data_IF_470857523594
#
_entry.id   IF_470857523594
#
_cell.length_a   1.000
_cell.length_b   1.000
_cell.length_c   1.000
_cell.angle_alpha   90.00
_cell.angle_beta   90.00
_cell.angle_gamma   90.00
#
_symmetry.space_group_name_H-M   'P 1'
#
loop_
_entity.id
_entity.type
_entity.pdbx_description
1 polymer ?
#
# COMPACT_ATOMS: atom_id res chain seq x y z
N UNK A 1 -18.36 -45.71 -5.96
CA UNK A 1 -17.78 -44.59 -7.05
C UNK A 1 -18.60 -42.60 -7.09
N UNK A 2 -18.07 -41.96 -6.75
CA UNK A 2 -19.17 -41.29 -6.10
C UNK A 2 -19.77 -40.46 -7.74
N UNK A 3 -21.26 -40.08 -7.49
CA UNK A 3 -21.70 -39.48 -8.49
C UNK A 3 -22.22 -37.73 -8.50
N UNK A 4 -22.76 -37.13 -9.44
CA UNK A 4 -22.58 -35.53 -9.53
C UNK A 4 -24.06 -35.47 -8.82
N UNK A 5 -25.30 -36.55 -8.99
CA UNK A 5 -26.18 -36.48 -7.66
C UNK A 5 -25.66 -36.45 -6.11
N UNK A 6 -24.88 -37.23 -6.13
CA UNK A 6 -24.40 -37.65 -4.74
C UNK A 6 -23.81 -36.68 -4.10
N UNK A 7 -22.97 -35.50 -4.65
CA UNK A 7 -22.24 -34.54 -4.61
C UNK A 7 -22.96 -33.59 -4.20
N UNK A 8 -24.07 -33.30 -4.69
CA UNK A 8 -25.08 -32.24 -4.40
C UNK A 8 -26.09 -32.39 -3.71
N UNK A 9 -25.99 -33.56 -3.68
CA UNK A 9 -27.11 -34.28 -2.28
C UNK A 9 -28.44 -34.48 -2.86
N UNK A 10 -28.57 -34.84 -3.87
CA UNK A 10 -30.04 -34.51 -5.09
C UNK A 10 -29.86 -36.15 -5.60
N UNK A 11 -31.67 -36.85 -5.57
CA UNK A 11 -31.55 -37.83 -6.33
C UNK A 11 -31.90 -37.79 -7.64
N UNK A 12 -31.98 -38.96 -8.82
CA UNK A 12 -32.06 -38.69 -10.22
C UNK A 12 -33.86 -38.57 -10.04
N UNK A 13 -34.11 -37.50 -10.54
CA UNK A 13 -35.57 -37.38 -10.73
C UNK A 13 -36.08 -36.10 -10.19
N UNK A 14 -35.36 -35.73 -9.36
CA UNK A 14 -35.74 -34.36 -8.40
C UNK A 14 -35.95 -32.90 -9.50
N UNK A 15 -36.54 -32.29 -8.87
CA UNK A 15 -37.42 -31.50 -9.65
C UNK A 15 -36.17 -30.01 -9.82
N UNK A 16 -36.01 -29.55 -10.98
CA UNK A 16 -34.72 -28.41 -11.23
C UNK A 16 -34.47 -27.47 -10.40
N UNK A 17 -35.60 -26.91 -9.94
CA UNK A 17 -35.88 -25.78 -8.47
C UNK A 17 -34.92 -26.26 -7.48
N UNK A 18 -34.95 -27.69 -7.40
CA UNK A 18 -34.42 -28.65 -5.38
C UNK A 18 -32.87 -28.46 -6.04
N UNK A 19 -32.72 -29.09 -7.43
CA UNK A 19 -31.26 -29.00 -7.91
C UNK A 19 -30.70 -27.62 -8.06
N UNK A 20 -31.32 -26.76 -7.83
CA UNK A 20 -30.91 -25.01 -7.81
C UNK A 20 -30.70 -24.46 -6.87
N UNK A 21 -31.63 -24.90 -5.91
CA UNK A 21 -31.37 -24.50 -3.99
C UNK A 21 -30.57 -25.33 -3.63
N UNK A 22 -30.41 -26.90 -3.38
CA UNK A 22 -28.95 -27.57 -3.19
C UNK A 22 -27.19 -26.73 -3.75
N UNK A 23 -27.73 -26.42 -4.78
CA UNK A 23 -26.28 -25.76 -5.35
C UNK A 23 -26.21 -24.80 -4.54
N UNK A 24 -26.86 -24.08 -4.59
CA UNK A 24 -27.02 -22.29 -3.57
C UNK A 24 -26.36 -22.79 -2.48
N UNK A 25 -26.64 -23.50 -1.99
CA UNK A 25 -26.72 -23.57 -0.52
C UNK A 25 -24.78 -24.44 -0.32
N UNK A 26 -24.36 -25.27 -1.20
CA UNK A 26 -23.18 -25.85 -1.29
C UNK A 26 -21.93 -24.70 -1.91
N UNK A 27 -22.69 -23.61 -2.81
CA UNK A 27 -21.53 -22.84 -3.28
C UNK A 27 -21.32 -21.80 -2.73
N UNK A 28 -22.00 -21.58 -1.44
CA UNK A 28 -22.05 -20.46 -0.48
C UNK A 28 -20.98 -21.14 0.51
N UNK A 29 -20.94 -22.52 1.00
CA UNK A 29 -20.07 -22.79 2.23
C UNK A 29 -19.03 -22.96 0.96
N UNK A 30 -18.66 -23.53 -0.67
CA UNK A 30 -17.31 -23.71 -0.83
C UNK A 30 -16.60 -22.57 -1.32
N UNK A 31 -17.66 -21.68 -1.63
CA UNK A 31 -16.71 -20.07 -1.79
C UNK A 31 -15.67 -19.63 -1.58
N UNK A 32 -14.74 -19.35 -2.42
CA UNK A 32 -13.37 -18.74 -1.89
C UNK A 32 -13.38 -17.72 -1.09
N UNK A 33 -14.25 -16.68 -1.45
CA UNK A 33 -14.06 -15.07 -0.29
C UNK A 33 -14.61 -15.86 1.23
N UNK A 34 -14.98 -16.79 0.96
CA UNK A 34 -15.66 -17.27 2.73
C UNK A 34 -15.01 -18.21 3.03
N UNK A 35 -13.67 -18.74 2.90
CA UNK A 35 -13.07 -19.78 3.10
C UNK A 35 -12.76 -21.12 2.64
N UNK A 36 -13.64 -21.20 1.43
CA UNK A 36 -13.76 -22.21 0.37
C UNK A 36 -12.31 -22.47 -0.83
N UNK A 37 -12.62 -23.27 -1.58
CA UNK A 37 -11.37 -23.78 -2.39
C UNK A 37 -12.31 -22.94 -3.84
N UNK A 38 -11.32 -22.59 -4.48
CA UNK A 38 -11.61 -22.14 -6.22
C UNK A 38 -11.80 -23.94 -6.45
N UNK A 39 -11.32 -24.92 -6.71
CA UNK A 39 -11.54 -25.93 -7.30
C UNK A 39 -12.11 -27.02 -6.84
N UNK A 40 -12.96 -26.70 -5.47
CA UNK A 40 -14.37 -27.33 -4.60
C UNK A 40 -15.36 -26.35 -5.55
N UNK A 41 -15.34 -25.19 -5.75
CA UNK A 41 -16.37 -24.66 -5.98
C UNK A 41 -16.74 -24.83 -7.43
N UNK A 42 -15.81 -24.85 -8.04
CA UNK A 42 -15.49 -25.91 -9.83
C UNK A 42 -16.08 -26.99 -9.97
N UNK A 43 -15.65 -28.01 -8.53
CA UNK A 43 -16.56 -29.49 -8.72
C UNK A 43 -18.04 -29.04 -8.27
N UNK A 44 -18.49 -28.25 -7.35
CA UNK A 44 -19.69 -28.03 -7.37
C UNK A 44 -20.55 -27.63 -8.69
N UNK A 45 -20.07 -26.65 -9.39
CA UNK A 45 -20.48 -26.00 -10.52
C UNK A 45 -20.53 -27.07 -11.44
N UNK A 46 -19.79 -27.96 -11.67
CA UNK A 46 -19.57 -29.01 -12.80
C UNK A 46 -20.78 -29.92 -12.29
N UNK A 47 -20.45 -30.45 -11.29
CA UNK A 47 -21.94 -31.28 -11.20
C UNK A 47 -23.30 -30.97 -10.93
N UNK A 48 -23.45 -29.59 -10.63
CA UNK A 48 -24.75 -28.87 -10.97
C UNK A 48 -24.78 -28.98 -12.58
N UNK A 49 -23.83 -28.37 -13.42
CA UNK A 49 -24.35 -28.29 -15.05
C UNK A 49 -24.63 -29.64 -15.73
N UNK A 50 -24.18 -30.69 -14.69
CA UNK A 50 -24.27 -32.35 -15.65
C UNK A 50 -25.58 -33.07 -14.73
N UNK A 51 -25.89 -32.73 -13.88
CA UNK A 51 -27.26 -33.22 -13.44
C UNK A 51 -28.21 -32.42 -14.11
N UNK A 52 -28.40 -31.12 -14.03
CA UNK A 52 -29.24 -30.42 -14.79
C UNK A 52 -29.31 -31.18 -16.41
N UNK A 53 -28.06 -31.31 -16.92
CA UNK A 53 -28.28 -32.20 -18.56
C UNK A 53 -28.87 -33.25 -18.03
N UNK A 54 -28.91 -33.90 -16.87
CA UNK A 54 -29.28 -35.40 -16.93
C UNK A 54 -28.36 -36.33 -16.59
N UNK A 55 -27.16 -36.03 -16.38
CA UNK A 55 -26.21 -36.81 -16.50
C UNK A 55 -25.62 -36.87 -15.00
N UNK A 56 -26.85 -36.67 -14.12
CA UNK A 56 -26.20 -36.97 -12.46
C UNK A 56 -26.00 -38.23 -11.84
N UNK A 57 -25.84 -39.21 -12.84
CA UNK A 57 -25.56 -40.56 -12.17
C UNK A 57 -24.41 -40.55 -12.76
N UNK A 58 -23.57 -40.08 -13.89
CA UNK A 58 -22.23 -40.29 -14.22
C UNK A 58 -21.43 -40.64 -13.11
N UNK A 59 -20.68 -40.88 -13.13
CA UNK A 59 -18.96 -41.01 -12.13
C UNK A 59 -18.49 -39.76 -12.37
N UNK A 60 -18.39 -38.79 -11.11
CA UNK A 60 -17.39 -37.94 -11.41
C UNK A 60 -16.36 -38.12 -11.99
N UNK A 61 -16.14 -37.04 -12.86
CA UNK A 61 -15.25 -36.99 -13.95
C UNK A 61 -14.58 -35.74 -13.62
N UNK A 62 -13.24 -35.80 -12.78
CA UNK A 62 -12.82 -34.48 -12.32
C UNK A 62 -12.45 -33.64 -13.48
N UNK A 63 -12.94 -32.84 -14.13
CA UNK A 63 -12.15 -32.01 -15.56
C UNK A 63 -11.17 -31.69 -14.92
N UNK A 64 -10.17 -31.50 -15.84
CA UNK A 64 -8.79 -31.63 -16.53
C UNK A 64 -8.16 -29.88 -15.71
N UNK A 65 -9.83 -28.99 -15.68
CA UNK A 65 -9.28 -27.75 -15.01
C UNK A 65 -9.11 -27.68 -13.20
N UNK A 66 -9.77 -28.76 -13.09
CA UNK A 66 -9.54 -28.77 -11.39
C UNK A 66 -7.87 -29.76 -10.90
N UNK A 67 -7.63 -30.51 -11.80
CA UNK A 67 -6.22 -31.15 -11.69
C UNK A 67 -5.29 -29.61 -12.08
N UNK A 68 -4.55 -29.67 -11.33
CA UNK A 68 -3.11 -28.54 -11.26
C UNK A 68 -3.33 -28.31 -12.66
N UNK A 69 -3.18 -27.43 -13.37
CA UNK A 69 -2.52 -26.67 -14.49
C UNK A 69 -1.31 -26.01 -14.44
N UNK A 70 -0.65 -26.48 -13.22
CA UNK A 70 0.96 -26.53 -13.38
C UNK A 70 1.67 -27.59 -13.59
N UNK A 71 1.15 -28.56 -14.52
CA UNK A 71 2.18 -29.02 -15.43
C UNK A 71 2.78 -28.50 -16.64
N UNK A 72 2.33 -27.30 -17.07
CA UNK A 72 2.72 -26.91 -18.02
C UNK A 72 3.49 -25.70 -18.21
N UNK A 73 3.31 -25.14 -17.01
CA UNK A 73 4.02 -24.05 -16.49
C UNK A 73 5.25 -24.39 -15.79
N UNK A 74 4.93 -25.10 -14.76
CA UNK A 74 5.92 -26.23 -14.60
C UNK A 74 7.29 -27.31 -15.31
N UNK A 75 6.60 -27.51 -16.56
CA UNK A 75 7.75 -28.16 -17.06
C UNK A 75 8.16 -26.54 -18.11
N UNK A 76 7.29 -25.96 -18.40
CA UNK A 76 8.34 -24.55 -18.88
C UNK A 76 9.47 -24.33 -17.82
N UNK A 77 8.90 -23.96 -16.85
CA UNK A 77 10.06 -23.23 -15.53
C UNK A 77 11.22 -24.30 -15.26
N UNK A 78 10.78 -25.44 -15.40
CA UNK A 78 12.16 -26.67 -15.33
C UNK A 78 13.13 -26.84 -16.54
N UNK A 79 12.17 -26.97 -17.66
CA UNK A 79 13.16 -26.52 -19.04
C UNK A 79 14.06 -25.11 -19.05
N UNK A 80 13.30 -23.93 -18.35
CA UNK A 80 14.31 -22.74 -18.66
C UNK A 80 15.52 -22.88 -17.32
N UNK A 81 15.22 -23.19 -16.14
CA UNK A 81 15.91 -23.73 -15.24
C UNK A 81 17.12 -24.45 -15.56
N UNK A 82 16.72 -25.81 -16.22
CA UNK A 82 17.75 -26.72 -16.87
C UNK A 82 18.61 -25.94 -18.09
N UNK A 83 18.24 -25.10 -18.85
CA UNK A 83 18.73 -24.46 -19.81
C UNK A 83 19.92 -23.50 -18.97
N UNK A 84 19.44 -22.92 -17.80
CA UNK A 84 20.30 -21.82 -16.79
C UNK A 84 21.26 -22.54 -16.40
N UNK A 85 20.93 -23.21 -15.54
CA UNK A 85 21.78 -24.27 -15.22
C UNK A 85 22.68 -24.73 -16.20
N UNK A 86 22.79 -25.25 -17.66
CA UNK A 86 23.39 -26.14 -18.06
C UNK A 86 24.73 -24.54 -18.66
N UNK A 87 23.60 -23.05 -19.18
CA UNK A 87 24.38 -22.25 -19.67
C UNK A 87 25.64 -21.75 -17.99
N UNK A 88 25.26 -21.77 -16.96
CA UNK A 88 25.57 -21.40 -15.60
C UNK A 88 27.35 -22.41 -15.44
N UNK A 89 26.61 -23.62 -15.87
CA UNK A 89 28.02 -24.81 -15.76
C UNK A 89 29.19 -24.77 -17.07
N UNK A 90 28.48 -24.12 -18.44
CA UNK A 90 29.53 -23.94 -19.30
C UNK A 90 30.25 -22.68 -19.06
N UNK A 91 29.69 -21.71 -18.29
CA UNK A 91 30.21 -20.58 -17.95
C UNK A 91 31.50 -20.98 -17.08
N UNK A 92 30.74 -21.50 -16.29
CA UNK A 92 32.01 -21.88 -14.80
C UNK A 92 32.98 -22.68 -15.43
N UNK A 93 32.75 -23.93 -16.62
CA UNK A 93 33.97 -24.27 -17.27
C UNK A 93 35.09 -23.45 -17.64
N UNK A 94 34.31 -22.38 -18.56
CA UNK A 94 34.74 -21.24 -19.03
C UNK A 94 35.85 -20.63 -18.08
N UNK A 95 35.38 -20.17 -17.17
CA UNK A 95 35.97 -19.34 -15.83
C UNK A 95 37.54 -20.49 -15.52
N UNK A 96 37.08 -21.97 -15.77
CA UNK A 96 37.95 -22.65 -14.83
C UNK A 96 39.39 -22.97 -15.79
N UNK A 97 38.41 -22.84 -16.98
CA UNK A 97 40.02 -22.90 -17.73
C UNK A 97 40.76 -21.28 -18.47
N UNK A 98 39.99 -20.42 -18.10
CA UNK A 98 40.38 -19.21 -18.08
C UNK A 98 41.62 -18.87 -16.93
N UNK A 99 41.25 -19.60 -15.67
CA UNK A 99 41.77 -19.33 -14.07
C UNK A 99 43.33 -20.46 -14.62
N UNK A 100 42.84 -21.38 -14.86
CA UNK A 100 44.19 -22.51 -15.42
C UNK A 100 45.22 -22.34 -16.28
N UNK A 101 44.82 -20.91 -17.18
CA UNK A 101 45.51 -20.82 -18.10
C UNK A 101 46.22 -19.18 -17.29
N UNK A 102 45.52 -18.48 -16.58
CA UNK A 102 46.22 -17.55 -15.78
C UNK A 102 46.86 -17.98 -14.71
N UNK A 103 46.88 -18.86 -14.48
CA UNK A 103 47.99 -19.23 -13.50
C UNK A 103 49.08 -20.10 -14.11
N UNK A 104 48.75 -21.06 -15.44
CA UNK A 104 50.12 -21.05 -15.81
C UNK A 104 50.77 -20.05 -16.40
N UNK A 105 50.16 -18.98 -16.94
CA UNK A 105 50.59 -17.29 -16.99
C UNK A 105 51.50 -16.66 -15.86
N UNK A 106 50.96 -16.79 -14.79
CA UNK A 106 51.70 -17.00 -13.42
C UNK A 106 52.70 -17.28 -13.40
N UNK A 107 53.18 -18.52 -13.59
CA UNK A 107 54.24 -19.16 -12.85
C UNK A 107 55.29 -18.90 -13.76
N UNK A 108 54.89 -18.12 -15.51
CA UNK A 108 56.16 -17.79 -16.24
C UNK A 108 56.77 -16.52 -15.79
N UNK A 109 55.93 -15.80 -14.56
CA UNK A 109 56.27 -14.50 -14.18
C UNK A 109 57.17 -14.26 -12.90
N UNK A 110 57.33 -15.46 -12.78
CA UNK A 110 57.10 -16.01 -10.68
C UNK A 110 58.66 -15.21 -10.25
N UNK A 111 59.93 -15.03 -11.45
CA UNK A 111 60.77 -14.31 -10.80
C UNK A 111 61.04 -12.94 -10.39
N UNK A 112 59.36 -12.31 -10.57
CA UNK A 112 59.90 -10.89 -10.27
C UNK A 112 59.13 -10.14 -9.05
N UNK A 113 57.88 -10.75 -8.50
CA UNK A 113 57.04 -10.43 -7.52
C UNK A 113 56.94 -11.16 -6.03
N UNK A 114 58.18 -11.74 -5.54
CA UNK A 114 58.09 -12.34 -3.92
C UNK A 114 57.49 -11.19 -3.11
N UNK A 115 57.39 -10.02 -2.86
CA UNK A 115 57.23 -9.11 -2.12
C UNK A 115 55.64 -8.96 -1.95
N UNK A 116 54.87 -8.96 -3.43
CA UNK A 116 53.42 -8.71 -3.21
C UNK A 116 52.42 -10.01 -2.83
N UNK A 117 53.38 -11.14 -3.40
CA UNK A 117 52.72 -12.41 -2.91
C UNK A 117 52.22 -12.35 -1.31
N UNK A 118 53.49 -12.28 -0.60
CA UNK A 118 53.09 -12.18 0.60
C UNK A 118 51.63 -11.02 1.47
N UNK A 119 52.07 -10.06 0.84
CA UNK A 119 50.89 -8.82 1.04
C UNK A 119 49.03 -9.66 0.57
N UNK A 120 49.38 -10.02 -0.27
CA UNK A 120 47.95 -10.87 -1.39
C UNK A 120 47.46 -12.03 -0.30
N UNK A 121 48.59 -12.98 0.56
CA UNK A 121 48.46 -14.32 1.39
C UNK A 121 47.95 -13.52 2.50
N UNK A 122 48.18 -12.55 3.05
CA UNK A 122 47.64 -11.47 4.73
C UNK A 122 46.40 -11.31 4.30
N UNK A 123 46.10 -10.49 3.18
CA UNK A 123 44.87 -9.98 3.25
C UNK A 123 43.49 -11.22 2.53
N UNK A 124 44.16 -12.34 2.33
CA UNK A 124 43.17 -13.21 2.10
C UNK A 124 42.59 -14.16 3.29
N UNK A 125 43.81 -14.06 3.80
CA UNK A 125 43.71 -14.92 5.41
C UNK A 125 42.90 -13.54 6.04
N UNK A 126 42.83 -12.86 5.68
CA UNK A 126 41.96 -11.46 6.82
C UNK A 126 40.66 -11.89 6.00
N UNK A 127 40.24 -11.44 4.95
CA UNK A 127 38.74 -11.56 4.25
C UNK A 127 38.10 -13.13 4.66
N UNK A 128 38.95 -14.23 4.62
CA UNK A 128 38.27 -15.63 5.32
C UNK A 128 38.55 -15.48 6.85
N UNK A 129 38.85 -14.69 7.20
CA UNK A 129 38.31 -14.52 8.94
C UNK A 129 37.28 -13.56 8.79
N UNK A 130 36.97 -12.76 8.17
CA UNK A 130 35.77 -12.04 8.23
C UNK A 130 34.89 -12.58 7.72
N UNK A 131 34.73 -13.35 6.81
CA UNK A 131 33.65 -14.15 6.29
C UNK A 131 33.47 -15.41 7.13
N UNK A 132 34.22 -16.07 8.35
CA UNK A 132 33.63 -16.78 9.43
C UNK A 132 32.76 -16.03 10.36
N UNK A 133 33.18 -14.67 10.55
CA UNK A 133 32.67 -13.66 11.27
C UNK A 133 31.06 -13.70 10.95
N UNK A 134 31.23 -13.22 9.97
CA UNK A 134 29.85 -13.22 8.89
C UNK A 134 28.67 -14.19 9.15
N UNK A 135 29.72 -15.66 8.89
CA UNK A 135 28.85 -16.62 8.57
C UNK A 135 28.14 -16.52 10.16
N UNK A 136 29.34 -16.69 11.18
CA UNK A 136 28.80 -16.67 12.53
C UNK A 136 27.30 -15.78 13.12
N UNK A 137 27.61 -14.72 12.68
CA UNK A 137 26.27 -13.38 12.37
C UNK A 137 24.90 -14.08 11.95
N UNK A 138 25.38 -14.40 10.66
CA UNK A 138 24.61 -14.89 9.93
C UNK A 138 23.35 -15.95 10.63
N UNK A 139 24.26 -17.54 11.20
CA UNK A 139 23.71 -17.93 11.75
C UNK A 139 23.11 -17.79 13.42
N UNK A 140 23.48 -17.24 14.24
CA UNK A 140 22.81 -16.15 15.36
C UNK A 140 21.79 -15.40 14.60
N UNK A 141 21.82 -14.49 13.82
CA UNK A 141 20.42 -14.16 13.55
C UNK A 141 19.33 -14.90 12.79
N UNK A 142 19.37 -16.38 11.64
CA UNK A 142 18.67 -17.14 11.92
C UNK A 142 18.15 -17.90 12.85
N UNK A 143 18.90 -18.38 14.08
CA UNK A 143 18.45 -18.69 15.15
C UNK A 143 17.14 -17.61 15.72
N UNK A 144 17.74 -16.82 15.54
CA UNK A 144 16.60 -15.24 16.29
C UNK A 144 15.21 -15.48 15.31
N UNK A 145 15.47 -15.52 14.30
CA UNK A 145 14.39 -16.08 13.67
C UNK A 145 13.54 -16.71 13.91
N UNK A 146 14.13 -17.63 13.64
CA UNK A 146 13.31 -19.24 14.29
C UNK A 146 12.98 -19.16 15.32
N UNK A 147 13.05 -18.70 16.57
CA UNK A 147 12.75 -18.61 17.91
C UNK A 147 11.61 -17.67 18.16
N UNK A 148 12.13 -16.65 17.13
CA UNK A 148 10.61 -15.87 16.96
C UNK A 148 9.23 -16.07 16.10
N UNK A 149 9.78 -16.90 15.17
CA UNK A 149 8.72 -17.61 14.57
C UNK A 149 8.08 -19.03 14.95
N UNK A 150 9.04 -19.53 16.22
CA UNK A 150 8.37 -20.28 17.03
C UNK A 150 7.19 -19.72 18.58
N UNK A 151 7.54 -18.70 18.51
CA UNK A 151 6.74 -17.69 19.92
C UNK A 151 5.31 -17.11 18.69
N UNK A 152 5.61 -16.52 17.49
CA UNK A 152 4.30 -16.25 16.79
C UNK A 152 3.51 -17.89 16.37
N UNK A 153 4.11 -18.65 16.35
CA UNK A 153 3.18 -20.09 16.51
C UNK A 153 2.87 -20.49 17.61
N UNK A 154 3.23 -20.10 18.62
CA UNK A 154 2.67 -20.53 20.09
C UNK A 154 1.47 -19.53 20.46
N UNK A 155 1.49 -18.21 20.17
CA UNK A 155 0.72 -17.11 20.48
C UNK A 155 -0.56 -17.38 19.47
N UNK A 156 -0.15 -17.58 17.77
CA UNK A 156 -1.39 -18.06 17.21
C UNK A 156 -2.21 -19.32 17.72
N UNK A 157 -1.38 -19.90 18.04
CA UNK A 157 -2.37 -21.20 19.20
C UNK A 157 -2.94 -20.74 20.22
N UNK A 158 -2.51 -20.10 20.89
CA UNK A 158 -2.93 -19.47 21.82
C UNK A 158 -4.31 -18.71 21.86
N UNK A 159 -4.22 -17.96 21.06
CA UNK A 159 -5.06 -17.28 20.16
C UNK A 159 -6.72 -18.21 19.42
N UNK A 160 -5.79 -19.30 18.91
CA UNK A 160 -7.16 -20.09 18.17
C UNK A 160 -7.72 -20.67 20.01
N UNK A 161 -7.13 -21.18 20.92
CA UNK A 161 -7.32 -21.64 21.67
C UNK A 161 -8.54 -20.79 22.63
N UNK A 162 -8.24 -19.64 22.60
CA UNK A 162 -9.16 -17.91 22.90
C UNK A 162 -9.87 -18.10 23.01
N UNK A 163 -10.03 -18.38 21.32
CA UNK A 163 -10.89 -18.32 20.43
C UNK A 163 -12.29 -19.23 20.45
N UNK A 164 -11.75 -20.64 20.56
CA UNK A 164 -12.79 -22.25 21.03
C UNK A 164 -13.28 -21.48 21.95
N UNK A 165 -12.56 -21.27 22.98
CA UNK A 165 -12.98 -21.28 24.40
C UNK A 165 -14.41 -19.96 24.61
N UNK A 166 -14.04 -19.09 23.84
CA UNK A 166 -15.00 -17.65 23.56
C UNK A 166 -15.90 -18.27 23.02
N UNK A 167 -15.78 -19.10 21.76
CA UNK A 167 -17.29 -19.60 21.00
C UNK A 167 -18.12 -20.68 22.17
N UNK A 168 -17.40 -21.40 22.67
CA UNK A 168 -17.82 -22.64 23.66
C UNK A 168 -18.97 -21.76 24.91
N UNK A 169 -17.94 -20.35 25.26
CA UNK A 169 -18.81 -19.49 26.30
C UNK A 169 -19.75 -18.97 25.40
N UNK A 170 -20.02 -18.78 24.30
CA UNK A 170 -20.89 -17.80 23.61
C UNK A 170 -22.19 -18.96 23.72
N UNK A 171 -21.81 -20.16 23.07
CA UNK A 171 -22.83 -21.57 23.11
C UNK A 171 -23.24 -21.88 24.40
N UNK A 172 -22.72 -21.38 25.24
CA UNK A 172 -22.85 -21.83 26.89
C UNK A 172 -23.91 -20.67 27.23
N UNK A 173 -23.84 -19.32 26.77
CA UNK A 173 -24.72 -18.17 26.82
C UNK A 173 -25.72 -18.08 26.09
N UNK A 174 -25.63 -18.64 25.30
CA UNK A 174 -27.24 -18.69 24.42
C UNK A 174 -27.54 -19.91 24.76
N UNK A 175 -26.95 -21.13 24.96
CA UNK A 175 -27.72 -22.17 25.90
C UNK A 175 -28.80 -21.79 27.12
N UNK A 176 -28.01 -20.71 27.90
CA UNK A 176 -28.44 -20.43 29.21
C UNK A 176 -28.99 -19.44 29.55
N UNK A 177 -29.08 -18.32 28.43
CA UNK A 177 -30.08 -17.09 28.58
C UNK A 177 -31.31 -17.63 27.85
N UNK A 178 -31.29 -18.65 27.54
CA UNK A 178 -33.05 -19.11 27.33
C UNK A 178 -34.43 -18.26 26.87
N UNK A 179 -33.54 -16.81 26.27
CA UNK A 179 -34.63 -15.95 26.22
C UNK A 179 -34.89 -15.72 24.48
N UNK A 180 -35.63 -16.17 24.43
CA UNK A 180 -36.51 -16.08 22.95
C UNK A 180 -36.64 -14.72 22.91
N UNK A 181 -36.07 -13.53 21.85
CA UNK A 181 -36.27 -12.69 21.83
C UNK A 181 -36.26 -12.08 20.35
N UNK A 182 -37.54 -12.78 19.78
CA UNK A 182 -38.08 -12.40 18.17
C UNK A 182 -38.51 -10.75 18.76
N UNK A 183 -37.87 -10.08 17.48
CA UNK A 183 -38.37 -9.11 16.91
C UNK A 183 -38.48 -7.61 17.39
N UNK A 184 -37.43 -6.86 18.15
CA UNK A 184 -37.31 -5.82 18.41
C UNK A 184 -36.63 -4.91 17.92
N UNK A 185 -35.64 -5.13 17.13
CA UNK A 185 -34.83 -4.85 16.07
C UNK A 185 -35.75 -4.10 14.55
N UNK A 186 -36.28 -5.12 14.86
CA UNK A 186 -37.10 -4.80 13.31
C UNK A 186 -38.50 -3.66 13.50
N UNK A 187 -38.52 -3.74 14.73
CA UNK A 187 -39.67 -2.32 14.77
C UNK A 187 -39.19 -0.99 15.07
N UNK A 188 -37.65 -0.88 15.98
CA UNK A 188 -36.96 0.34 15.50
C UNK A 188 -36.53 1.30 14.64
N UNK A 189 -36.89 -0.15 13.25
CA UNK A 189 -36.53 0.51 12.42
C UNK A 189 -37.23 1.12 11.09
N UNK A 190 -38.47 0.35 10.96
CA UNK A 190 -39.75 0.71 10.64
C UNK A 190 -40.40 2.34 10.89
N UNK A 191 -40.54 2.24 12.27
CA UNK A 191 -40.92 3.55 12.74
C UNK A 191 -40.29 4.44 13.24
N UNK A 192 -38.89 4.79 13.16
CA UNK A 192 -38.26 5.88 14.50
C UNK A 192 -37.69 6.49 13.23
N UNK A 193 -36.78 5.90 12.67
CA UNK A 193 -36.15 6.40 11.48
C UNK A 193 -36.45 7.46 10.56
N UNK A 194 -37.71 7.23 9.87
CA UNK A 194 -38.67 8.05 9.04
C UNK A 194 -39.54 9.22 10.06
N UNK A 195 -39.14 9.49 10.92
CA UNK A 195 -40.39 10.60 11.83
C UNK A 195 -38.82 11.07 12.21
N UNK A 196 -38.14 11.05 12.60
CA UNK A 196 -36.48 11.77 13.03
C UNK A 196 -36.13 12.48 11.57
N UNK A 197 -36.24 11.71 10.73
CA UNK A 197 -35.88 12.44 8.72
C UNK A 197 -36.89 13.40 9.05
N UNK A 198 -38.46 13.29 8.82
CA UNK A 198 -39.29 14.57 8.98
C UNK A 198 -39.19 15.39 9.61
N UNK A 199 -38.74 15.06 11.04
CA UNK A 199 -38.90 15.99 12.24
C UNK A 199 -37.40 17.07 11.77
N UNK A 200 -36.72 16.57 11.14
CA UNK A 200 -35.43 17.23 10.90
C UNK A 200 -35.50 18.43 9.18
N UNK A 201 -36.57 17.92 8.61
CA UNK A 201 -36.65 18.81 7.26
C UNK A 201 -37.35 20.16 8.04
N UNK A 202 -38.18 19.68 8.42
CA UNK A 202 -39.48 20.82 9.11
C UNK A 202 -38.45 22.22 9.73
N UNK A 203 -37.59 21.71 10.80
CA UNK A 203 -36.72 22.75 11.21
C UNK A 203 -35.73 23.48 10.25
N UNK A 204 -34.83 22.95 9.13
CA UNK A 204 -34.40 22.94 8.27
C UNK A 204 -35.20 24.15 7.48
N UNK A 205 -36.51 23.88 7.26
CA UNK A 205 -37.17 24.67 6.73
C UNK A 205 -37.69 26.08 6.59
N UNK A 206 -38.03 25.64 8.68
CA UNK A 206 -38.15 26.53 9.50
C UNK A 206 -37.48 27.78 9.56
N UNK A 207 -35.84 27.15 9.85
CA UNK A 207 -34.52 27.80 9.69
C UNK A 207 -34.15 28.71 8.22
N UNK A 208 -34.75 28.22 7.05
CA UNK A 208 -34.14 28.28 5.60
C UNK A 208 -35.33 29.86 5.25
N UNK A 209 -36.49 29.87 6.48
CA UNK A 209 -37.49 30.50 5.68
C UNK A 209 -36.90 31.91 7.05
N UNK A 210 -36.41 32.51 7.75
CA UNK A 210 -35.63 33.28 8.23
C UNK A 210 -34.27 34.03 8.01
N UNK A 211 -33.51 33.59 6.54
CA UNK A 211 -32.83 34.37 5.95
C UNK A 211 -32.97 34.33 4.96
N UNK A 212 -33.94 34.63 4.29
CA UNK A 212 -34.15 35.00 3.21
C UNK A 212 -34.74 36.17 3.08
N UNK A 213 -34.19 37.06 3.01
CA UNK A 213 -34.93 38.95 2.95
C UNK A 213 -35.62 38.61 1.63
N UNK A 214 -36.90 39.13 1.56
CA UNK A 214 -38.11 38.81 0.35
C UNK A 214 -37.81 40.25 -0.06
N UNK A 215 -37.04 40.94 0.00
CA UNK A 215 -36.74 41.97 -0.74
C UNK A 215 -36.07 41.93 -2.29
N UNK A 216 -35.64 41.12 -2.30
CA UNK A 216 -35.08 40.32 -3.91
C UNK A 216 -35.94 40.49 -4.80
N UNK A 217 -37.07 39.87 -4.49
CA UNK A 217 -38.20 39.36 -5.09
C UNK A 217 -39.15 40.32 -5.92
N UNK A 218 -39.00 41.53 -5.23
CA UNK A 218 -40.09 42.66 -5.62
C UNK A 218 -39.43 43.74 -6.17
N UNK A 219 -37.96 43.70 -6.69
CA UNK A 219 -36.74 44.94 -7.16
C UNK A 219 -37.42 44.43 -8.75
N UNK A 220 -37.78 43.31 -9.38
CA UNK A 220 -38.04 43.47 -10.89
C UNK A 220 -38.77 43.64 -11.49
N UNK A 221 -39.62 44.55 -10.63
CA UNK A 221 -41.08 45.08 -11.20
C UNK A 221 -41.15 46.95 -11.01
N UNK A 222 -40.18 47.23 -10.68
CA UNK A 222 -39.87 48.80 -10.84
C UNK A 222 -39.20 49.40 -11.55
N UNK A 223 -39.60 49.78 -13.11
CA UNK A 223 -38.61 50.52 -13.80
C UNK A 223 -38.64 52.10 -13.35
N UNK A 224 -37.57 52.65 -12.84
CA UNK A 224 -37.43 54.04 -12.99
C UNK A 224 -35.53 54.25 -12.91
N UNK A 225 -35.31 54.79 -14.11
CA UNK A 225 -33.94 54.93 -13.95
C UNK A 225 -34.09 56.86 -14.18
N UNK A 226 -33.64 57.87 -13.31
CA UNK A 226 -32.12 57.70 -13.67
C UNK A 226 -31.50 58.11 -12.16
N UNK A 227 -30.06 58.70 -12.00
CA UNK A 227 -29.13 59.78 -11.79
C UNK A 227 -27.84 59.68 -11.26
N UNK A 228 -26.85 59.57 -11.83
CA UNK A 228 -25.19 59.30 -11.42
C UNK A 228 -24.61 60.79 -10.98
N UNK A 229 -24.20 60.19 -9.63
CA UNK A 229 -23.39 61.47 -8.82
C UNK A 229 -22.09 60.66 -8.62
N UNK A 230 -21.14 61.22 -8.74
CA UNK A 230 -19.50 60.27 -8.16
C UNK A 230 -18.92 60.23 -6.71
N UNK A 231 -18.37 58.83 -6.85
CA UNK A 231 -18.21 58.19 -5.41
C UNK A 231 -17.14 58.58 -4.63
N UNK A 232 -18.28 59.02 -3.29
CA UNK A 232 -17.30 59.74 -2.20
C UNK A 232 -16.66 58.59 -1.57
N UNK A 233 -15.76 58.31 -1.50
CA UNK A 233 -14.73 56.86 -0.85
C UNK A 233 -14.39 57.57 0.71
N UNK A 234 -15.69 57.03 1.62
CA UNK A 234 -14.96 56.91 3.13
C UNK A 234 -14.76 55.69 3.83
N UNK A 235 -13.35 56.00 3.92
CA UNK A 235 -11.92 55.04 4.30
C UNK A 235 -12.78 54.71 6.15
N UNK A 236 -13.44 53.95 5.81
CA UNK A 236 -13.93 53.33 7.74
C UNK A 236 -12.79 52.34 8.23
N UNK A 237 -12.20 53.08 9.27
CA UNK A 237 -11.42 52.57 10.05
C UNK A 237 -11.96 51.69 11.00
N UNK A 238 -11.64 50.23 10.92
CA UNK A 238 -12.47 49.56 11.86
C UNK A 238 -11.38 49.24 13.41
N UNK A 239 -11.73 49.71 14.23
CA UNK A 239 -10.99 49.44 15.50
C UNK A 239 -11.12 48.27 15.93
N UNK A 240 -10.80 47.11 16.38
CA UNK A 240 -10.49 45.90 16.58
C UNK A 240 -11.08 46.27 18.27
N UNK A 241 -12.24 45.23 17.91
CA UNK A 241 -13.43 44.81 19.21
C UNK A 241 -12.66 43.26 19.66
N UNK A 242 -11.73 43.37 20.97
CA UNK A 242 -11.48 42.36 21.69
C UNK A 242 -12.44 41.46 22.05
N UNK A 243 -12.79 40.39 21.81
CA UNK A 243 -13.39 39.19 22.49
C UNK A 243 -13.37 38.20 21.56
N UNK A 244 -12.27 37.80 22.00
CA UNK A 244 -11.78 36.22 21.62
C UNK A 244 -10.53 35.83 21.68
N UNK A 245 -9.88 36.43 22.89
CA UNK A 245 -9.19 35.91 23.56
C UNK A 245 -9.38 35.32 24.91
N UNK A 246 -10.06 34.31 24.87
CA UNK A 246 -10.38 33.39 26.08
C UNK A 246 -11.38 32.00 25.71
N UNK A 247 -11.13 31.26 24.72
CA UNK A 247 -11.49 29.99 24.81
C UNK A 247 -10.63 28.52 24.06
N UNK A 248 -9.24 28.85 24.33
CA UNK A 248 -8.50 27.62 24.10
C UNK A 248 -6.79 27.91 25.08
N UNK A 249 -7.61 27.84 25.93
CA UNK A 249 -6.42 27.45 27.23
C UNK A 249 -6.91 26.46 28.17
N UNK A 250 -7.00 25.12 27.36
CA UNK A 250 -6.80 23.96 28.68
C UNK A 250 -7.29 22.40 28.06
N UNK A 251 -5.54 22.20 27.34
CA UNK A 251 -5.31 20.55 27.07
C UNK A 251 -4.62 20.58 26.19
N UNK A 252 -3.16 21.42 26.77
CA UNK A 252 -1.87 20.31 25.94
C UNK A 252 -0.95 20.71 27.11
N UNK A 253 -1.02 19.71 28.21
CA UNK A 253 0.38 19.85 28.70
C UNK A 253 1.09 18.03 28.38
N UNK A 254 1.77 17.89 27.84
CA UNK A 254 3.67 17.94 27.97
C UNK A 254 4.38 17.67 26.69
N UNK A 255 4.93 18.94 26.35
CA UNK A 255 6.05 18.24 25.60
C UNK A 255 6.81 19.55 25.61
N UNK A 256 8.30 19.47 26.44
CA UNK A 256 9.05 20.12 26.66
C UNK A 256 9.36 20.99 25.68
N UNK A 257 9.87 22.06 25.49
CA UNK A 257 10.57 23.12 24.88
C UNK A 257 11.94 23.07 24.96
N UNK A 258 12.69 22.54 23.23
CA UNK A 258 13.95 22.48 23.09
C UNK A 258 14.10 23.65 21.76
N UNK A 259 14.24 24.91 22.65
CA UNK A 259 14.35 26.23 21.82
C UNK A 259 15.46 25.72 21.19
N UNK A 260 15.21 25.67 19.85
CA UNK A 260 16.18 25.99 18.16
C UNK A 260 15.22 26.77 17.51
N UNK A 261 15.65 27.73 16.98
CA UNK A 261 14.84 28.90 16.57
C UNK A 261 14.33 28.29 15.37
N UNK A 262 12.84 29.25 15.13
CA UNK A 262 12.05 28.90 13.89
C UNK A 262 12.74 28.56 12.41
N UNK A 263 13.01 27.61 12.58
CA UNK A 263 13.46 27.58 11.30
C UNK A 263 12.38 27.12 9.95
N UNK A 264 12.42 28.13 9.35
CA UNK A 264 11.54 28.20 7.94
C UNK A 264 11.72 27.08 7.32
N UNK A 265 10.66 26.38 7.17
CA UNK A 265 10.67 25.26 6.26
C UNK A 265 11.06 25.26 4.77
N UNK A 266 11.72 24.56 4.32
CA UNK A 266 12.22 24.75 3.52
C UNK A 266 11.28 24.92 1.89
N UNK A 267 11.36 25.79 1.23
CA UNK A 267 10.62 25.82 -0.17
C UNK A 267 10.73 25.10 -1.03
N UNK A 268 10.22 24.18 -1.89
CA UNK A 268 10.35 23.45 -3.49
C UNK A 268 10.05 24.79 -3.96
N UNK A 269 11.08 24.66 -5.32
CA UNK A 269 10.96 25.81 -6.57
C UNK A 269 10.08 24.99 -7.38
N UNK A 270 9.04 25.41 -7.69
CA UNK A 270 7.83 24.55 -8.50
C UNK A 270 7.85 24.47 -9.99
N UNK A 271 8.06 23.28 -10.76
CA UNK A 271 8.06 23.04 -12.23
C UNK A 271 7.28 22.83 -12.73
N UNK A 272 6.84 23.38 -14.01
CA UNK A 272 5.73 22.87 -14.51
C UNK A 272 5.48 21.76 -15.21
N UNK A 273 6.87 21.70 -16.05
CA UNK A 273 7.35 19.61 -16.69
C UNK A 273 7.25 18.75 -15.68
N UNK A 274 5.73 18.01 -15.99
CA UNK A 274 5.63 16.69 -15.49
C UNK A 274 6.62 15.94 -16.07
N UNK A 275 6.52 14.30 -15.48
CA UNK A 275 7.51 13.11 -15.80
C UNK A 275 9.11 13.51 -16.07
N UNK A 276 9.64 14.54 -15.46
CA UNK A 276 11.06 14.24 -15.78
C UNK A 276 11.92 14.52 -14.71
N UNK A 277 12.76 13.93 -13.49
CA UNK A 277 13.59 14.35 -12.73
C UNK A 277 14.17 16.10 -12.79
N UNK A 278 14.07 16.58 -12.08
CA UNK A 278 15.12 17.93 -12.40
C UNK A 278 15.46 17.93 -10.90
N UNK A 279 16.88 18.95 -11.19
CA UNK A 279 17.64 19.00 -10.02
C UNK A 279 17.12 20.81 -9.90
N UNK A 280 17.18 21.25 -8.52
CA UNK A 280 16.54 21.85 -8.20
C UNK A 280 17.45 22.53 -6.81
N UNK A 281 16.98 23.68 -6.17
CA UNK A 281 17.60 24.49 -4.73
C UNK A 281 16.48 24.29 -3.68
N UNK A 282 16.24 24.48 -2.70
CA UNK A 282 15.30 25.10 -1.84
C UNK A 282 15.91 26.13 -1.90
N UNK A 283 14.36 27.27 -1.87
CA UNK A 283 14.51 28.46 -1.71
C UNK A 283 15.30 29.21 -0.92
N UNK A 284 14.99 28.43 0.17
CA UNK A 284 15.48 29.39 2.00
C UNK A 284 16.82 29.23 2.11
N UNK A 285 17.44 27.74 2.01
CA UNK A 285 18.43 26.62 2.67
C UNK A 285 19.33 26.84 1.38
N UNK A 286 18.93 27.06 -0.09
CA UNK A 286 19.90 26.60 -1.16
C UNK A 286 20.56 25.55 -1.28
N UNK A 287 19.99 24.24 -0.70
CA UNK A 287 20.44 22.83 -0.18
C UNK A 287 19.61 22.06 -1.58
N UNK A 288 20.69 21.48 -2.45
CA UNK A 288 20.20 20.94 -3.58
C UNK A 288 19.40 19.96 -3.63
N UNK A 289 18.34 19.49 -4.11
CA UNK A 289 17.56 18.13 -4.40
C UNK A 289 16.80 17.39 -6.02
N UNK A 290 16.62 17.06 -5.85
CA UNK A 290 15.90 16.25 -7.09
C UNK A 290 14.55 16.58 -6.75
N UNK A 291 13.55 17.01 -7.98
CA UNK A 291 12.41 16.26 -8.02
C UNK A 291 11.73 16.04 -8.90
N UNK A 292 10.51 15.16 -9.04
CA UNK A 292 9.76 15.15 -9.91
C UNK A 292 8.57 15.42 -10.02
N UNK A 293 7.31 15.83 -10.71
CA UNK A 293 6.22 16.13 -10.37
C UNK A 293 5.21 14.55 -11.05
N UNK A 294 3.91 14.64 -10.61
CA UNK A 294 2.96 13.67 -11.06
C UNK A 294 2.08 14.80 -12.31
N UNK A 295 0.85 14.01 -13.08
CA UNK A 295 0.09 14.91 -13.86
C UNK A 295 -0.88 15.50 -12.76
N UNK A 296 -0.95 14.89 -11.49
CA UNK A 296 -1.80 15.75 -10.56
C UNK A 296 -1.24 16.52 -9.85
N UNK A 297 0.17 16.64 -10.31
CA UNK A 297 0.73 17.93 -9.24
C UNK A 297 1.71 17.73 -8.29
N UNK A 298 1.52 16.53 -7.57
CA UNK A 298 2.33 15.89 -6.13
C UNK A 298 3.41 16.00 -6.66
N UNK A 299 4.55 15.54 -5.86
CA UNK A 299 6.05 15.78 -6.08
C UNK A 299 6.88 14.69 -4.90
N UNK A 300 7.50 13.94 -5.99
CA UNK A 300 8.83 13.46 -4.69
C UNK A 300 9.80 14.29 -5.07
N UNK A 301 10.46 13.96 -3.81
CA UNK A 301 11.96 14.90 -3.48
C UNK A 301 12.69 13.91 -2.95
N UNK A 302 13.98 14.33 -3.25
CA UNK A 302 15.02 13.41 -2.74
C UNK A 302 16.42 14.88 -2.78
N UNK A 303 16.68 14.46 -1.10
CA UNK A 303 17.27 15.89 -1.09
C UNK A 303 19.27 15.17 -0.36
N UNK A 304 19.89 15.26 0.11
CA UNK A 304 20.93 15.33 -0.08
C UNK A 304 21.09 14.50 1.19
N UNK A 305 20.19 13.96 2.41
CA UNK A 305 19.61 13.69 3.39
C UNK A 305 19.81 11.67 2.13
N UNK A 306 19.64 11.54 1.19
CA UNK A 306 19.27 10.48 0.39
C UNK A 306 17.75 10.08 1.13
N UNK A 307 17.02 10.47 1.55
CA UNK A 307 15.96 10.08 1.60
C UNK A 307 14.75 10.65 0.64
N UNK A 308 13.69 9.99 0.37
CA UNK A 308 12.63 10.23 -0.43
C UNK A 308 11.24 10.69 0.66
N UNK A 309 10.62 11.87 -0.29
CA UNK A 309 9.58 12.76 0.12
C UNK A 309 8.54 12.67 -0.50
N UNK A 310 7.18 12.32 -0.12
CA UNK A 310 6.46 12.40 -1.04
C UNK A 310 5.84 14.34 -1.00
N UNK A 311 5.47 15.12 -1.72
CA UNK A 311 4.42 16.51 -1.50
C UNK A 311 3.27 16.33 -2.20
N UNK A 312 2.52 15.58 -1.52
CA UNK A 312 1.14 15.44 -2.00
C UNK A 312 0.27 16.48 -2.12
N UNK A 313 -0.15 16.90 -3.17
CA UNK A 313 -1.02 18.43 -3.50
C UNK A 313 -2.33 18.32 -2.49
N UNK A 314 -2.74 19.41 -1.78
CA UNK A 314 -3.18 19.76 -0.98
C UNK A 314 -5.01 18.96 -1.55
N UNK A 315 -5.44 19.17 -2.76
CA UNK A 315 -6.78 19.56 -3.43
C UNK A 315 -6.93 18.43 -3.96
N UNK A 316 -6.19 17.47 -3.51
CA UNK A 316 -6.06 15.85 -4.15
C UNK A 316 -5.76 14.75 -3.31
N UNK A 317 -5.95 15.11 -1.63
CA UNK A 317 -5.83 14.07 -1.27
C UNK A 317 -6.68 13.34 -0.76
N UNK A 318 -6.34 11.76 -1.20
CA UNK A 318 -7.13 10.72 -0.96
C UNK A 318 -7.88 10.42 0.56
N UNK A 319 -9.25 9.90 0.41
CA UNK A 319 -9.59 9.32 1.87
C UNK A 319 -8.63 8.86 2.72
N UNK A 320 -7.76 8.07 2.04
CA UNK A 320 -6.64 6.84 2.75
C UNK A 320 -5.55 7.01 2.19
N UNK A 321 -4.21 7.41 2.73
CA UNK A 321 -3.17 7.57 2.07
C UNK A 321 -2.06 6.34 2.29
N UNK A 322 -1.12 5.72 1.53
CA UNK A 322 -0.62 4.79 1.44
C UNK A 322 -0.15 3.93 3.06
N UNK A 323 0.48 2.88 3.54
CA UNK A 323 0.23 2.67 4.85
C UNK A 323 2.17 2.52 4.72
N UNK A 324 2.38 3.07 3.34
CA UNK A 324 3.76 3.04 3.79
C UNK A 324 4.36 4.83 3.81
N UNK A 325 3.71 5.72 3.82
CA UNK A 325 4.07 6.98 3.83
C UNK A 325 3.22 7.68 5.63
N UNK A 326 4.82 8.19 5.82
CA UNK A 326 5.06 8.61 7.03
C UNK A 326 4.71 10.00 7.08
N UNK A 327 3.37 10.81 7.96
CA UNK A 327 3.33 12.45 7.86
C UNK A 327 4.26 12.97 8.63
N UNK A 328 4.79 13.96 8.27
CA UNK A 328 5.81 14.95 8.54
C UNK A 328 5.23 16.41 8.95
N UNK A 329 4.79 16.97 8.08
CA UNK A 329 4.04 18.41 8.08
C UNK A 329 3.30 18.66 6.99
N UNK A 330 2.83 19.77 6.99
CA UNK A 330 2.10 20.42 6.12
C UNK A 330 3.34 21.49 5.59
N UNK A 331 3.38 22.31 4.42
CA UNK A 331 4.44 22.86 3.82
C UNK A 331 3.31 23.53 2.08
N UNK A 332 2.83 24.54 2.77
CA UNK A 332 1.77 25.53 1.94
C UNK A 332 0.41 24.28 1.24
N UNK A 333 0.73 24.11 0.29
CA UNK A 333 -0.22 23.45 -0.56
C UNK A 333 0.07 21.93 -0.70
N UNK A 334 1.04 21.23 0.06
CA UNK A 334 1.21 20.38 0.42
C UNK A 334 1.50 19.43 1.68
N UNK A 335 0.55 18.48 1.75
CA UNK A 335 1.13 17.07 2.87
C UNK A 335 2.28 16.56 2.45
N UNK A 336 3.39 16.61 3.09
CA UNK A 336 4.24 16.05 3.01
C UNK A 336 4.68 14.87 3.93
N UNK A 337 4.93 13.91 3.42
CA UNK A 337 5.23 12.75 3.70
C UNK A 337 6.56 12.06 3.55
N UNK A 338 7.62 10.93 4.66
CA UNK A 338 8.43 10.61 4.16
C UNK A 338 8.31 8.98 3.85
N UNK A 339 9.01 8.26 2.83
CA UNK A 339 8.68 6.60 2.02
C UNK A 339 9.66 6.09 2.62
N UNK A 340 9.71 5.61 4.05
CA UNK A 340 10.62 4.84 4.74
C UNK A 340 11.13 3.35 3.86
N UNK A 341 9.51 2.81 3.14
CA UNK A 341 9.89 1.48 2.84
C UNK A 341 8.90 1.30 1.47
N UNK A 342 9.67 0.45 0.47
CA UNK A 342 8.33 0.15 -0.61
C UNK A 342 9.47 0.63 -1.67
N UNK A 343 7.95 0.70 -2.36
CA UNK A 343 8.57 1.39 -4.00
C UNK A 343 8.58 2.68 -3.72
N UNK A 344 9.79 3.51 -4.25
CA UNK A 344 9.90 4.84 -4.14
C UNK A 344 10.86 5.56 -3.22
N UNK A 345 11.12 4.31 -2.28
CA UNK A 345 11.76 4.74 -1.21
C UNK A 345 13.44 4.38 -1.40
N UNK A 346 13.96 4.14 -2.28
CA UNK A 346 14.95 3.86 -2.37
C UNK A 346 15.96 4.29 -3.85
N UNK A 347 16.86 4.47 -4.14
CA UNK A 347 17.48 5.22 -5.71
C UNK A 347 17.23 3.32 -6.25
N UNK A 348 17.54 2.58 -5.84
CA UNK A 348 17.45 1.23 -6.97
C UNK A 348 16.24 1.40 -7.59
N UNK A 349 15.00 1.43 -6.30
CA UNK A 349 13.59 1.28 -6.91
C UNK A 349 13.07 2.40 -8.14
N UNK A 350 13.77 3.20 -8.12
CA UNK A 350 13.72 3.86 -9.12
C UNK A 350 14.50 3.96 -10.62
N UNK A 351 15.44 3.46 -10.50
CA UNK A 351 16.56 2.72 -11.22
C UNK A 351 15.98 1.59 -12.19
N UNK A 352 15.47 0.66 -11.14
CA UNK A 352 14.68 -0.85 -11.74
C UNK A 352 13.85 -0.57 -12.55
N UNK A 353 12.44 0.50 -12.36
CA UNK A 353 11.65 0.77 -12.69
C UNK A 353 11.41 1.90 -13.52
N UNK A 354 10.87 1.66 -15.09
CA UNK A 354 10.65 3.01 -15.87
C UNK A 354 9.31 4.16 -15.14
N UNK A 355 8.33 3.22 -14.34
CA UNK A 355 7.27 4.32 -13.64
C UNK A 355 6.75 3.70 -12.23
N UNK A 356 6.80 4.57 -11.32
CA UNK A 356 6.29 3.92 -10.07
C UNK A 356 4.96 4.26 -9.86
N UNK A 357 4.23 3.50 -9.74
CA UNK A 357 2.99 4.30 -8.49
C UNK A 357 2.96 4.64 -6.74
N UNK A 358 2.60 5.38 -6.64
CA UNK A 358 2.98 6.23 -5.22
C UNK A 358 1.66 7.06 -4.72
N UNK A 359 1.02 6.26 -3.68
CA UNK A 359 -0.48 7.00 -3.30
C UNK A 359 -1.31 7.32 -4.57
N UNK A 360 -1.50 6.27 -4.73
CA UNK A 360 -2.45 6.13 -6.21
C UNK A 360 -1.95 6.99 -7.89
N UNK A 361 -0.53 7.27 -7.48
CA UNK A 361 0.05 8.46 -8.37
C UNK A 361 0.97 7.36 -9.41
N UNK A 362 0.77 8.26 -10.47
CA UNK A 362 1.91 7.19 -11.05
C UNK A 362 3.30 8.26 -11.47
N UNK A 363 4.42 8.23 -11.22
CA UNK A 363 5.88 8.85 -11.41
C UNK A 363 6.72 8.06 -12.52
N UNK A 364 7.62 8.79 -12.99
CA UNK A 364 7.82 8.35 -13.80
C UNK A 364 9.42 8.62 -13.98
N UNK A 365 10.00 7.33 -13.98
CA UNK A 365 11.87 7.50 -13.56
C UNK A 365 12.53 7.79 -14.36
N UNK A 366 12.44 9.09 -15.81
CA UNK A 366 13.11 9.37 -16.75
C UNK A 366 14.38 10.53 -16.32
N UNK A 367 15.12 10.44 -16.75
CA UNK A 367 16.26 11.22 -16.28
C UNK A 367 16.67 11.10 -14.58
N UNK A 368 16.34 9.99 -14.18
CA UNK A 368 16.63 9.92 -12.26
C UNK A 368 18.20 9.60 -12.76
N UNK A 369 18.82 9.19 -13.34
CA UNK A 369 20.21 8.69 -12.65
C UNK A 369 21.06 9.56 -13.32
N UNK A 370 20.70 10.53 -14.39
CA UNK A 370 21.31 11.59 -14.62
C UNK A 370 21.33 13.02 -13.24
N UNK A 371 20.01 13.19 -12.86
CA UNK A 371 19.64 14.26 -11.90
C UNK A 371 20.22 13.72 -10.61
N UNK A 372 20.43 12.17 -10.17
CA UNK A 372 20.74 11.86 -8.95
C UNK A 372 22.46 11.87 -8.99
N UNK A 373 23.01 11.66 -10.17
CA UNK A 373 24.33 11.56 -10.11
C UNK A 373 24.91 13.46 -10.67
N UNK A 374 23.90 14.18 -10.64
CA UNK A 374 23.82 15.89 -10.46
C UNK A 374 23.71 16.00 -9.12
N UNK A 375 22.65 15.79 -8.32
CA UNK A 375 22.36 15.46 -7.02
C UNK A 375 23.87 15.32 -6.13
N UNK A 376 24.41 14.19 -6.19
CA UNK A 376 25.41 13.72 -5.25
C UNK A 376 26.71 14.52 -5.57
N UNK A 377 26.77 15.04 -6.91
CA UNK A 377 28.11 16.20 -7.22
C UNK A 377 27.59 17.20 -6.27
N UNK A 378 26.46 17.65 -6.22
CA UNK A 378 26.19 19.58 -5.83
C UNK A 378 26.20 18.79 -4.15
N UNK A 379 25.84 17.92 -3.67
CA UNK A 379 25.88 17.45 -2.31
C UNK A 379 27.22 17.36 -1.40
N UNK A 380 28.12 16.27 -2.62
CA UNK A 380 29.64 16.61 -2.38
C UNK A 380 30.43 17.89 -2.08
N UNK A 381 29.70 19.02 -2.96
CA UNK A 381 30.35 20.11 -3.41
C UNK A 381 30.17 21.18 -2.15
N UNK A 382 28.75 20.81 -1.33
CA UNK A 382 28.76 21.43 0.23
C UNK A 382 29.46 21.47 1.28
N UNK A 383 30.01 20.05 0.82
CA UNK A 383 30.69 19.18 2.28
C UNK A 383 31.92 19.68 2.61
N UNK A 384 32.57 20.30 1.23
CA UNK A 384 33.79 20.89 0.85
C UNK A 384 34.22 22.24 1.38
#
# INVERSE_FOLDING_TARGET
MTTFNELLGTKPGDAESTVKQRYKLLSTRVHPDKGGSKALMQLVRHAYDNTIKGRGENALSIPASASFSDGGALERELLKTKKDRDELTALNQLLKVQLSQAQKGKSVGANTSSASGADFSRKIAQLEGELVLLKEERNRLSNQKDSAIAEQHKLAGELRRALSDNEVMETELDRKSGVKTPGLLLWAQKFWLPAMAMSSLVVVVALGMKMLDWSFVTGWLDDTSPEVAPPRVRVVHAKPSEKEVQKIERGALEAQDDDTGTSSLPFLKLTQKTGVWALASYTESDKPYIAIRSDNGSYIVNDCTGDFRLYLNEQLKPLRVAANLIYQHQNQHFHVYKIPYGQGSSPESWLQSRKLEINEELFTSKSFRTSRVALVNQCQKMML
#
